data_IF_335552136911
#
_entry.id   IF_335552136911
#
_cell.length_a   1.000
_cell.length_b   1.000
_cell.length_c   1.000
_cell.angle_alpha   90.00
_cell.angle_beta   90.00
_cell.angle_gamma   90.00
#
_symmetry.space_group_name_H-M   'P 1'
#
loop_
_entity.id
_entity.type
_entity.pdbx_description
1 polymer ?
#
# COMPACT_ATOMS: atom_id res chain seq x y z
N UNK A 1 -31.61 18.18 40.09
CA UNK A 1 -30.44 18.60 39.06
C UNK A 1 -29.68 17.76 38.30
N UNK A 2 -29.56 16.44 39.19
CA UNK A 2 -28.52 15.50 38.55
C UNK A 2 -29.18 15.00 37.57
N UNK A 3 -30.76 14.57 37.24
CA UNK A 3 -31.18 14.23 35.80
C UNK A 3 -30.86 14.94 34.45
N UNK A 4 -30.09 16.34 34.86
CA UNK A 4 -30.28 17.38 33.62
C UNK A 4 -28.72 17.19 33.16
N UNK A 5 -27.66 16.75 34.23
CA UNK A 5 -26.14 17.08 33.81
C UNK A 5 -25.93 15.24 33.47
N UNK A 6 -26.73 14.46 33.93
CA UNK A 6 -26.42 12.90 33.12
C UNK A 6 -27.24 13.34 31.77
N UNK A 7 -27.99 13.82 31.40
CA UNK A 7 -28.60 13.58 29.90
C UNK A 7 -27.40 15.13 28.92
N UNK A 8 -27.50 15.98 29.87
CA UNK A 8 -25.95 16.95 29.18
C UNK A 8 -25.00 15.83 28.63
N UNK A 9 -24.39 15.30 29.72
CA UNK A 9 -23.03 14.61 29.50
C UNK A 9 -23.33 13.56 28.60
N UNK A 10 -24.57 12.77 28.17
CA UNK A 10 -24.72 11.63 27.37
C UNK A 10 -25.00 11.74 26.14
N UNK A 11 -25.63 13.45 25.75
CA UNK A 11 -25.58 14.52 24.18
C UNK A 11 -24.55 14.27 24.62
N UNK A 12 -23.47 15.00 24.96
CA UNK A 12 -22.24 15.60 24.48
C UNK A 12 -21.70 14.29 24.24
N UNK A 13 -21.81 13.30 24.56
CA UNK A 13 -20.93 11.84 24.15
C UNK A 13 -21.03 11.36 23.40
N UNK A 14 -22.56 11.60 22.75
CA UNK A 14 -22.88 11.15 21.75
C UNK A 14 -22.77 11.69 20.20
N UNK A 15 -22.70 13.24 20.96
CA UNK A 15 -22.14 13.82 19.52
C UNK A 15 -20.72 13.86 19.26
N UNK A 16 -19.96 13.65 20.36
CA UNK A 16 -18.06 13.67 20.36
C UNK A 16 -18.02 11.77 19.30
N UNK A 17 -19.02 10.84 20.15
CA UNK A 17 -19.05 9.50 19.21
C UNK A 17 -19.67 9.72 17.54
N UNK A 18 -20.03 10.30 17.03
CA UNK A 18 -20.70 10.55 15.74
C UNK A 18 -19.89 11.63 15.00
N UNK A 19 -18.75 12.52 16.11
CA UNK A 19 -17.62 13.39 15.31
C UNK A 19 -16.83 12.28 14.76
N UNK A 20 -16.49 11.22 16.04
CA UNK A 20 -15.39 10.43 16.02
C UNK A 20 -16.17 9.18 14.17
N UNK A 21 -16.98 8.74 14.56
CA UNK A 21 -17.79 7.74 13.55
C UNK A 21 -16.86 8.64 12.23
N UNK A 22 -17.51 9.73 11.83
CA UNK A 22 -17.53 10.35 10.84
C UNK A 22 -16.20 10.79 10.36
N UNK A 23 -15.59 11.20 11.48
CA UNK A 23 -13.85 11.15 11.00
C UNK A 23 -13.62 9.47 10.79
N UNK A 24 -13.51 8.66 11.60
CA UNK A 24 -13.06 7.63 10.64
C UNK A 24 -13.53 6.95 9.44
N UNK A 25 -14.82 7.09 9.31
CA UNK A 25 -15.85 6.60 7.94
C UNK A 25 -14.59 7.47 6.74
N UNK A 26 -14.55 9.06 7.12
CA UNK A 26 -13.90 9.89 6.13
C UNK A 26 -12.62 9.47 5.46
N UNK A 27 -11.82 9.27 6.63
CA UNK A 27 -10.21 8.86 6.58
C UNK A 27 -10.17 6.90 5.65
N UNK A 28 -11.36 6.28 6.63
CA UNK A 28 -11.26 4.87 5.66
C UNK A 28 -11.96 4.78 4.23
N UNK A 29 -12.37 5.79 3.89
CA UNK A 29 -12.87 5.94 2.55
C UNK A 29 -11.54 7.00 2.17
N UNK A 30 -10.97 7.54 2.39
CA UNK A 30 -10.02 8.35 1.68
C UNK A 30 -8.73 7.72 1.60
N UNK A 31 -8.67 6.42 2.52
CA UNK A 31 -7.32 5.34 2.33
C UNK A 31 -7.94 4.54 1.53
N UNK A 32 -8.91 4.04 1.52
CA UNK A 32 -9.20 2.98 0.54
C UNK A 32 -9.31 3.59 -1.36
N UNK A 33 -9.82 4.70 -1.35
CA UNK A 33 -10.30 5.42 -2.43
C UNK A 33 -8.87 6.02 -2.93
N UNK A 34 -8.02 7.02 -2.58
CA UNK A 34 -7.48 8.11 -2.53
C UNK A 34 -5.81 7.74 -2.15
N UNK A 35 -5.58 7.34 -1.40
CA UNK A 35 -4.02 7.59 -0.65
C UNK A 35 -3.62 6.66 0.18
N UNK A 36 -2.81 5.74 0.32
CA UNK A 36 -2.84 4.86 1.27
C UNK A 36 -1.41 5.22 1.84
N UNK A 37 -1.00 5.50 2.76
CA UNK A 37 0.26 5.56 3.66
C UNK A 37 1.15 4.15 3.81
N UNK A 38 2.02 4.49 3.35
CA UNK A 38 2.97 2.61 4.04
C UNK A 38 4.69 3.42 4.34
N UNK A 39 4.97 2.45 5.39
CA UNK A 39 6.06 3.00 5.56
C UNK A 39 7.14 1.49 4.96
N UNK A 40 8.11 1.47 4.61
CA UNK A 40 9.30 0.55 4.25
C UNK A 40 9.66 -0.18 5.16
N UNK A 41 9.41 -1.76 5.41
CA UNK A 41 10.06 -2.31 6.38
C UNK A 41 11.42 -3.01 5.89
N UNK A 42 11.89 -3.01 4.90
CA UNK A 42 13.00 -3.85 4.05
C UNK A 42 13.50 -3.15 3.39
N UNK A 43 14.65 -3.58 3.18
CA UNK A 43 15.70 -2.89 1.75
C UNK A 43 15.96 -3.26 0.86
N UNK A 44 14.78 -4.26 0.44
CA UNK A 44 14.82 -4.82 -1.03
C UNK A 44 15.31 -3.79 -1.93
N UNK A 45 14.55 -2.27 -1.76
CA UNK A 45 14.61 -1.46 -2.92
C UNK A 45 16.13 -0.02 -2.77
N UNK A 46 16.70 -0.71 -1.36
CA UNK A 46 17.28 0.29 -0.99
C UNK A 46 18.19 1.48 -2.15
N UNK A 47 18.38 0.52 -3.26
CA UNK A 47 19.12 1.84 -4.38
C UNK A 47 18.06 3.08 -5.23
N UNK A 48 17.00 2.95 -4.04
CA UNK A 48 15.33 4.06 -4.46
C UNK A 48 15.00 4.52 -3.42
N UNK A 49 14.80 3.22 -2.50
CA UNK A 49 13.75 3.35 -1.43
C UNK A 49 14.92 2.59 0.37
N UNK A 50 14.52 3.50 1.16
CA UNK A 50 15.31 3.19 2.19
C UNK A 50 14.52 2.57 3.65
N UNK A 51 15.09 2.23 3.86
CA UNK A 51 14.46 1.33 5.05
C UNK A 51 14.28 2.66 6.25
N UNK A 52 12.66 2.70 6.61
CA UNK A 52 12.13 3.64 7.35
C UNK A 52 11.43 4.73 6.42
N UNK A 53 11.80 4.85 5.30
CA UNK A 53 10.98 5.78 4.05
C UNK A 53 9.51 5.62 4.08
N UNK A 54 8.80 6.81 4.27
CA UNK A 54 7.26 6.94 4.42
C UNK A 54 7.22 7.13 3.14
N UNK A 55 5.94 6.18 2.35
CA UNK A 55 5.61 6.85 1.16
C UNK A 55 3.51 6.87 0.97
N UNK A 56 3.32 8.06 -0.21
CA UNK A 56 1.52 7.78 -0.08
C UNK A 56 1.73 7.00 -2.04
N UNK A 57 0.73 5.78 -1.94
CA UNK A 57 0.66 5.07 -2.97
C UNK A 57 -0.84 5.58 -3.58
N UNK A 58 -0.83 5.82 -4.47
CA UNK A 58 -2.11 6.17 -5.57
C UNK A 58 -2.51 5.32 -5.81
N UNK A 59 -3.72 5.14 -5.35
CA UNK A 59 -4.59 3.85 -5.70
C UNK A 59 -5.81 3.85 -6.90
N UNK A 60 -5.44 5.37 -7.57
CA UNK A 60 -6.45 5.80 -8.10
C UNK A 60 -5.59 5.00 -9.51
N UNK A 61 -4.49 5.54 -9.76
CA UNK A 61 -3.80 5.38 -10.75
C UNK A 61 -3.79 3.96 -11.86
N UNK A 62 -3.90 2.94 -11.30
CA UNK A 62 -4.27 1.93 -11.89
C UNK A 62 -5.90 1.48 -11.47
N UNK A 63 -6.62 2.26 -11.25
CA UNK A 63 -8.60 1.56 -11.06
C UNK A 63 -8.52 0.81 -9.86
N UNK A 64 -9.41 0.83 -9.45
CA UNK A 64 -10.07 0.16 -8.54
C UNK A 64 -10.19 -1.21 -8.52
N UNK A 65 -9.69 -2.43 -7.52
CA UNK A 65 -9.67 -3.45 -7.53
C UNK A 65 -9.60 -4.27 -6.11
N UNK A 66 -9.86 -5.58 -6.16
CA UNK A 66 -9.93 -6.18 -5.14
C UNK A 66 -8.68 -6.08 -4.04
N UNK A 67 -7.70 -5.37 -4.42
CA UNK A 67 -6.22 -5.29 -3.97
C UNK A 67 -6.78 -3.95 -3.29
N UNK A 68 -7.36 -2.88 -4.09
CA UNK A 68 -7.59 -1.81 -2.47
C UNK A 68 -8.28 -1.74 -1.90
N UNK A 69 -8.72 -2.68 -1.47
CA UNK A 69 -9.56 -2.87 -0.31
C UNK A 69 -9.11 -2.69 0.77
N UNK A 70 -9.88 -2.00 1.95
CA UNK A 70 -9.52 -1.99 3.43
C UNK A 70 -9.40 -3.64 3.59
N UNK A 71 -8.07 -3.65 4.68
CA UNK A 71 -7.49 -4.31 5.70
C UNK A 71 -7.71 -4.07 7.01
N UNK A 72 -8.21 -4.15 7.94
CA UNK A 72 -8.28 -3.64 9.60
C UNK A 72 -7.99 -4.66 9.80
N UNK A 73 -6.54 -4.51 10.60
CA UNK A 73 -6.51 -5.86 11.50
C UNK A 73 -6.25 -5.30 12.92
N UNK A 74 -7.03 -5.30 13.76
CA UNK A 74 -7.05 -4.69 15.22
C UNK A 74 -6.59 -6.23 15.96
N UNK A 75 -5.48 -6.56 16.64
CA UNK A 75 -5.47 -8.29 17.19
C UNK A 75 -5.73 -7.96 18.52
N UNK A 76 -5.48 -6.64 19.28
CA UNK A 76 -5.86 -6.04 20.66
C UNK A 76 -7.41 -6.20 20.84
N UNK A 77 -8.49 -6.44 20.15
CA UNK A 77 -9.64 -6.45 20.06
C UNK A 77 -10.12 -7.44 19.33
N UNK A 78 -9.32 -8.75 18.86
CA UNK A 78 -9.48 -9.52 18.18
C UNK A 78 -10.92 -9.39 16.87
N UNK A 79 -11.03 -8.33 15.82
CA UNK A 79 -11.01 -7.58 14.89
C UNK A 79 -10.08 -7.83 13.61
N UNK A 80 -10.42 -8.82 12.95
CA UNK A 80 -9.59 -8.89 11.64
C UNK A 80 -10.87 -9.06 10.56
N UNK A 81 -11.10 -7.81 9.96
CA UNK A 81 -11.64 -7.74 8.94
C UNK A 81 -10.42 -7.69 7.79
N UNK A 82 -10.68 -8.95 6.63
CA UNK A 82 -9.41 -8.84 5.65
C UNK A 82 -10.85 -7.95 3.96
N UNK A 83 -9.93 -7.71 3.30
CA UNK A 83 -10.35 -7.27 1.92
C UNK A 83 -11.52 -9.13 1.26
N UNK A 84 -11.29 -10.02 2.00
CA UNK A 84 -12.47 -10.76 1.50
C UNK A 84 -13.86 -10.37 2.42
N UNK A 85 -13.53 -10.18 3.55
CA UNK A 85 -15.18 -9.36 4.03
C UNK A 85 -15.30 -8.08 3.68
N UNK A 86 -14.79 -7.63 2.83
CA UNK A 86 -15.28 -5.94 2.26
C UNK A 86 -15.63 -6.41 0.78
N UNK A 87 -14.55 -7.33 0.39
CA UNK A 87 -14.93 -7.17 -1.18
C UNK A 87 -14.64 -8.84 -1.86
N UNK A 88 -15.46 -9.47 -0.95
CA UNK A 88 -15.25 -10.94 -1.84
C UNK A 88 -15.75 -11.29 -2.69
N UNK A 89 -16.97 -10.27 -3.19
CA UNK A 89 -17.44 -10.25 -4.63
C UNK A 89 -16.80 -9.92 -6.05
N UNK A 90 -15.28 -9.26 -5.40
CA UNK A 90 -14.40 -9.16 -6.40
C UNK A 90 -13.12 -9.92 -6.58
N UNK A 91 -13.18 -10.83 -5.37
CA UNK A 91 -11.87 -11.62 -5.10
C UNK A 91 -11.82 -12.45 -6.20
N UNK A 92 -11.99 -13.08 -7.26
CA UNK A 92 -12.11 -13.45 -8.53
C UNK A 92 -12.16 -12.52 -9.91
N UNK A 93 -12.54 -11.70 -10.06
CA UNK A 93 -12.65 -10.84 -10.71
C UNK A 93 -11.34 -10.05 -11.37
N UNK A 94 -10.46 -10.18 -12.44
CA UNK A 94 -9.38 -8.84 -13.31
C UNK A 94 -9.93 -8.08 -13.64
N UNK A 95 -11.19 -7.76 -13.41
CA UNK A 95 -11.93 -6.57 -14.02
C UNK A 95 -11.56 -5.40 -12.83
N UNK A 96 -10.42 -4.32 -13.31
CA UNK A 96 -10.05 -3.28 -12.61
C UNK A 96 -10.89 -2.06 -12.77
N UNK A 97 -12.00 -1.71 -12.05
CA UNK A 97 -13.00 -0.52 -12.42
C UNK A 97 -11.95 0.75 -12.36
N UNK A 98 -12.53 1.52 -14.02
CA UNK A 98 -11.62 2.94 -14.06
C UNK A 98 -10.19 3.20 -14.04
N UNK A 99 -9.80 1.66 -14.32
CA UNK A 99 -8.21 1.80 -14.42
C UNK A 99 -7.34 1.70 -15.36
N UNK A 100 -5.97 2.14 -15.49
CA UNK A 100 -4.97 2.31 -16.37
C UNK A 100 -3.65 0.88 -16.23
N UNK A 101 -3.62 0.58 -17.60
CA UNK A 101 -2.45 -0.14 -17.33
C UNK A 101 -1.48 0.40 -16.81
N UNK A 102 -0.62 -0.42 -15.79
CA UNK A 102 0.40 -0.01 -15.51
C UNK A 102 1.80 0.09 -16.46
N UNK A 103 2.56 0.95 -16.36
CA UNK A 103 3.61 1.13 -17.42
C UNK A 103 5.18 0.46 -16.86
N UNK A 104 5.49 0.23 -17.76
CA UNK A 104 7.52 0.13 -17.78
C UNK A 104 8.29 0.98 -16.59
N UNK A 105 9.05 0.09 -15.29
CA UNK A 105 9.37 1.40 -14.41
C UNK A 105 8.76 1.82 -13.36
N UNK A 106 7.29 2.17 -13.76
CA UNK A 106 6.69 1.97 -12.44
C UNK A 106 6.92 1.30 -11.30
N UNK A 107 6.53 1.96 -9.79
CA UNK A 107 6.90 1.39 -8.50
C UNK A 107 5.47 1.02 -7.91
N UNK A 108 5.37 -0.17 -8.08
CA UNK A 108 3.61 -1.17 -7.83
C UNK A 108 3.97 -1.13 -6.03
N UNK A 109 2.31 -1.42 -5.42
CA UNK A 109 2.23 -1.83 -4.46
C UNK A 109 1.33 -3.16 -5.17
N UNK A 110 1.54 -4.13 -4.95
CA UNK A 110 0.52 -5.76 -5.10
C UNK A 110 0.74 -6.25 -4.01
N UNK A 111 -0.09 -7.09 -3.67
CA UNK A 111 -0.91 -8.28 -2.91
C UNK A 111 -0.38 -9.60 -3.20
N UNK A 112 0.41 -10.28 -2.60
CA UNK A 112 1.79 -11.11 -2.64
C UNK A 112 0.76 -12.31 -2.42
N UNK A 113 0.08 -13.29 -3.62
CA UNK A 113 -0.67 -14.04 -3.73
C UNK A 113 -0.27 -15.34 -2.69
N UNK A 114 0.61 -15.48 -2.19
CA UNK A 114 0.43 -16.69 -0.83
C UNK A 114 0.61 -16.10 0.12
N UNK A 115 1.76 -15.25 0.89
CA UNK A 115 1.20 -14.46 1.81
C UNK A 115 0.44 -13.66 2.37
N UNK A 116 -0.50 -13.04 0.88
CA UNK A 116 -1.20 -11.93 1.28
C UNK A 116 -0.74 -10.47 1.98
N UNK A 117 0.37 -10.36 1.93
CA UNK A 117 1.25 -9.44 2.26
C UNK A 117 1.60 -8.18 1.39
N UNK A 118 1.53 -6.77 1.32
CA UNK A 118 1.56 -5.90 0.73
C UNK A 118 3.18 -6.04 0.11
N UNK A 119 3.45 -6.18 -0.88
CA UNK A 119 4.65 -6.14 -1.47
C UNK A 119 5.09 -5.20 -2.19
N UNK A 120 6.25 -4.13 -2.35
CA UNK A 120 6.56 -2.99 -3.43
C UNK A 120 7.72 -3.11 -3.81
N UNK A 121 7.80 -3.09 -5.55
CA UNK A 121 8.74 -3.71 -6.38
C UNK A 121 8.40 -2.37 -7.56
N UNK A 122 9.45 -2.44 -8.49
CA UNK A 122 9.17 -2.12 -10.01
C UNK A 122 9.09 -3.04 -10.73
N UNK A 123 8.03 -2.48 -11.62
CA UNK A 123 7.22 -2.64 -13.28
C UNK A 123 8.59 -3.15 -14.01
N UNK A 124 8.96 -4.20 -14.21
CA UNK A 124 10.07 -4.96 -15.82
C UNK A 124 9.68 -4.96 -16.79
N UNK A 125 8.64 -6.24 -16.64
CA UNK A 125 8.25 -6.99 -17.20
C UNK A 125 6.47 -6.17 -17.43
N UNK A 126 5.88 -6.51 -18.78
CA UNK A 126 4.32 -6.28 -19.22
C UNK A 126 3.73 -7.92 -19.66
N UNK A 127 2.49 -8.40 -19.99
CA UNK A 127 2.10 -9.28 -20.18
C UNK A 127 2.34 -9.39 -22.12
N UNK A 128 3.16 -10.72 -22.24
CA UNK A 128 3.91 -11.05 -23.77
C UNK A 128 5.28 -10.45 -23.77
N UNK A 129 6.06 -9.96 -22.68
CA UNK A 129 7.38 -9.57 -22.82
C UNK A 129 8.19 -10.91 -22.34
N UNK A 130 9.56 -11.55 -23.16
CA UNK A 130 10.42 -12.13 -22.39
C UNK A 130 11.80 -10.93 -21.93
N UNK A 131 11.47 -11.14 -20.33
CA UNK A 131 12.61 -10.39 -20.03
C UNK A 131 14.11 -11.52 -19.44
N UNK A 132 15.03 -11.30 -19.75
CA UNK A 132 15.98 -12.18 -19.52
C UNK A 132 16.88 -11.32 -18.80
N UNK A 133 17.86 -11.72 -17.93
CA UNK A 133 19.18 -11.12 -17.61
C UNK A 133 20.54 -12.10 -18.36
N UNK A 134 21.37 -10.99 -18.95
CA UNK A 134 22.44 -12.07 -19.23
C UNK A 134 23.78 -11.36 -19.13
N UNK A 135 24.75 -11.96 -18.61
CA UNK A 135 26.11 -11.07 -18.12
C UNK A 135 26.06 -9.72 -17.41
N UNK A 136 24.49 -9.84 -16.20
CA UNK A 136 24.13 -9.04 -15.28
C UNK A 136 23.33 -7.80 -16.07
N UNK A 137 23.20 -7.91 -17.58
CA UNK A 137 22.30 -7.01 -17.97
C UNK A 137 21.34 -7.63 -18.45
N UNK A 138 20.52 -6.47 -17.98
CA UNK A 138 18.83 -7.08 -18.37
C UNK A 138 18.56 -6.37 -19.76
N UNK A 139 17.50 -7.95 -20.69
CA UNK A 139 17.12 -7.40 -21.77
C UNK A 139 15.71 -7.68 -22.17
N UNK A 140 14.78 -7.13 -22.35
CA UNK A 140 13.34 -6.96 -22.45
C UNK A 140 13.42 -7.07 -23.94
N UNK A 141 12.68 -7.86 -24.62
CA UNK A 141 12.41 -8.75 -25.75
C UNK A 141 13.56 -8.57 -26.81
N UNK A 142 14.79 -9.25 -26.12
CA UNK A 142 16.18 -9.41 -26.98
C UNK A 142 16.76 -8.09 -27.16
N UNK A 143 15.96 -7.01 -26.57
CA UNK A 143 17.04 -5.38 -26.51
C UNK A 143 17.34 -5.38 -25.03
N UNK A 144 18.90 -4.89 -24.73
CA UNK A 144 19.33 -4.12 -23.57
C UNK A 144 18.68 -3.67 -23.30
N UNK A 145 17.86 -3.66 -21.76
CA UNK A 145 17.64 -2.48 -21.19
C UNK A 145 18.25 -0.74 -21.00
N UNK A 146 18.57 0.05 -21.36
CA UNK A 146 19.71 1.11 -21.14
C UNK A 146 19.31 1.39 -19.84
N UNK A 147 20.49 1.32 -18.61
CA UNK A 147 20.78 2.02 -17.42
C UNK A 147 21.24 3.45 -17.50
N UNK A 148 20.70 4.38 -17.09
CA UNK A 148 21.73 5.77 -16.93
C UNK A 148 22.60 5.49 -15.59
N UNK A 149 23.74 5.72 -15.35
CA UNK A 149 24.81 5.49 -14.37
C UNK A 149 24.16 6.57 -13.33
N UNK A 150 24.09 6.05 -12.91
CA UNK A 150 23.96 6.54 -11.13
C UNK A 150 25.19 6.70 -10.37
N UNK A 151 24.45 7.83 -9.73
CA UNK A 151 25.90 7.58 -8.58
C UNK A 151 26.14 6.18 -7.84
N UNK A 152 26.99 5.81 -7.62
CA UNK A 152 27.27 4.57 -7.05
C UNK A 152 26.83 4.42 -5.47
N UNK A 153 25.97 3.45 -4.99
CA UNK A 153 24.99 3.66 -3.77
C UNK A 153 25.89 3.21 -3.14
N UNK A 154 26.35 4.08 -2.23
CA UNK A 154 27.29 3.25 -0.95
C UNK A 154 26.18 3.60 0.24
N UNK A 155 26.06 2.29 0.85
CA UNK A 155 25.20 2.06 2.32
C UNK A 155 26.20 2.50 3.25
N UNK A 156 26.30 3.59 4.12
CA UNK A 156 26.60 3.70 5.42
C UNK A 156 26.70 3.26 6.76
N UNK A 157 26.06 2.04 6.35
CA UNK A 157 25.12 0.88 7.51
C UNK A 157 25.08 1.68 9.16
N UNK A 158 24.36 3.11 8.94
CA UNK A 158 24.12 3.60 9.99
C UNK A 158 22.23 2.97 9.76
N UNK A 159 22.02 2.85 11.58
CA UNK A 159 20.65 2.25 11.79
C UNK A 159 19.55 3.07 10.79
N UNK A 160 18.66 2.34 10.38
CA UNK A 160 17.71 2.64 9.65
C UNK A 160 16.05 2.75 10.27
N UNK A 161 14.98 3.51 9.99
CA UNK A 161 13.60 3.42 10.60
C UNK A 161 13.51 3.37 12.14
N UNK A 162 12.61 3.26 12.35
CA UNK A 162 11.92 3.15 13.76
C UNK A 162 12.61 1.24 14.65
N UNK A 163 12.93 0.83 14.06
CA UNK A 163 13.49 0.11 14.50
C UNK A 163 15.22 -0.31 14.60
N UNK A 164 15.95 0.58 13.87
CA UNK A 164 17.35 0.65 13.60
C UNK A 164 17.59 -0.21 13.07
N UNK A 165 17.15 -0.70 11.68
CA UNK A 165 17.54 -2.24 11.64
C UNK A 165 18.64 -1.39 10.60
N UNK A 166 19.89 -1.84 10.32
CA UNK A 166 21.08 -2.33 9.53
C UNK A 166 21.16 -2.95 8.16
#
# INVERSE_FOLDING_TARGET
MDQIEEKSFAASALETIKTVVYALLIAGVFRTLFFQPFWIPSGSMKDTLLIGDFLFVNKMAYGYSYASCPKIQIPRFGLNIDADDFCGFMKDSDTRIFGADPKRGDVVVFRHPVTGADYIKRLIGLPGDKVQMQAGVLLINDTAVEIEPAVDFVETYEPQGSQRNR
#
